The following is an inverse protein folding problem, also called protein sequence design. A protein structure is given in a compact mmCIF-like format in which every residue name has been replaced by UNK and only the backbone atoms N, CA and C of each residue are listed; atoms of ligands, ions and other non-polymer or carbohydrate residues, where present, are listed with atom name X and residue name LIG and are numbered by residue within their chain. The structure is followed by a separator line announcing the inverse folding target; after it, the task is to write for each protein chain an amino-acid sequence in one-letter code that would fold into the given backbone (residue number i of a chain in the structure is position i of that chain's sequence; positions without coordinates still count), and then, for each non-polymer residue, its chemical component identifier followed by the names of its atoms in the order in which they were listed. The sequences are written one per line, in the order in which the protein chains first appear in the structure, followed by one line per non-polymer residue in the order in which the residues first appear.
data_IF_931414351013
#
_entry.id   IF_931414351013
#
_cell.length_a   1.000
_cell.length_b   1.000
_cell.length_c   1.000
_cell.angle_alpha   90.00
_cell.angle_beta   90.00
_cell.angle_gamma   90.00
#
_symmetry.space_group_name_H-M   'P 1'
#
loop_
_entity.id
_entity.type
_entity.pdbx_description
1 polymer ?
#
# COMPACT_ATOMS: atom_id res chain seq x y z
N UNK A 1 -16.92 0.82 3.82
CA UNK A 1 -17.74 1.37 2.94
C UNK A 1 -17.11 2.98 3.07
N UNK A 2 -17.19 3.67 4.48
CA UNK A 2 -16.55 5.12 4.78
C UNK A 2 -15.19 5.00 4.56
N UNK A 3 -14.04 3.76 5.23
CA UNK A 3 -12.89 4.19 4.58
C UNK A 3 -12.42 3.96 4.04
N UNK A 4 -12.93 3.41 2.92
CA UNK A 4 -12.95 3.08 1.83
C UNK A 4 -13.07 4.58 0.76
N UNK A 5 -14.05 5.49 0.89
CA UNK A 5 -14.41 6.45 0.22
C UNK A 5 -13.47 7.23 1.05
N UNK A 6 -12.85 7.39 2.39
CA UNK A 6 -12.22 8.34 2.85
C UNK A 6 -10.61 8.26 1.99
N UNK A 7 -10.32 7.00 1.48
CA UNK A 7 -9.10 6.67 0.69
C UNK A 7 -9.27 7.06 -0.49
N UNK A 8 -10.20 6.48 -1.38
CA UNK A 8 -11.13 7.62 -2.50
C UNK A 8 -10.47 9.07 -3.06
N UNK A 9 -11.19 9.60 -1.79
CA UNK A 9 -10.90 11.06 -1.59
C UNK A 9 -9.70 11.74 -1.88
N UNK A 10 -8.79 10.87 -1.01
CA UNK A 10 -7.31 11.20 -0.46
C UNK A 10 -6.39 10.21 -1.73
N UNK A 11 -6.83 9.92 -2.19
CA UNK A 11 -6.15 9.53 -3.90
C UNK A 11 -6.69 10.20 -4.83
N UNK A 12 -7.42 10.85 -4.91
CA UNK A 12 -7.80 11.52 -5.68
C UNK A 12 -7.28 13.09 -5.92
N UNK A 13 -7.02 13.79 -5.00
CA UNK A 13 -6.74 14.71 -3.99
C UNK A 13 -5.09 14.64 -4.01
N UNK A 14 -4.41 13.45 -3.68
CA UNK A 14 -2.76 13.22 -4.18
C UNK A 14 -3.11 13.36 -5.63
N UNK A 15 -3.42 12.54 -6.69
CA UNK A 15 -3.22 12.54 -8.11
C UNK A 15 -3.62 14.08 -8.74
N UNK A 16 -4.24 14.81 -7.86
CA UNK A 16 -4.64 16.46 -8.48
C UNK A 16 -3.53 17.43 -8.16
N UNK A 17 -3.13 16.73 -6.85
CA UNK A 17 -1.95 18.06 -6.58
C UNK A 17 -0.76 17.78 -6.60
N UNK A 18 -0.44 16.33 -7.36
CA UNK A 18 1.16 15.72 -8.00
C UNK A 18 0.98 16.07 -9.35
N UNK A 19 1.04 16.84 -9.74
CA UNK A 19 0.70 16.50 -11.81
C UNK A 19 2.19 15.82 -12.15
N UNK A 20 1.52 14.54 -11.96
CA UNK A 20 2.60 13.77 -13.67
C UNK A 20 1.63 14.83 -15.12
N UNK A 21 2.95 14.37 -15.83
CA UNK A 21 2.64 15.37 -17.08
C UNK A 21 1.48 15.10 -17.40
N UNK A 22 0.20 14.61 -17.04
CA UNK A 22 -0.94 14.86 -17.55
C UNK A 22 -1.45 16.29 -17.46
N UNK A 23 -1.62 16.11 -18.89
CA UNK A 23 -2.35 17.42 -19.82
C UNK A 23 -3.61 18.04 -18.75
N UNK A 24 -4.18 17.00 -18.22
CA UNK A 24 -5.39 17.27 -17.31
C UNK A 24 -5.83 16.97 -16.06
N UNK A 25 -5.21 17.99 -15.09
CA UNK A 25 -5.07 16.82 -13.46
C UNK A 25 -6.54 16.57 -12.93
N UNK A 26 -7.22 17.45 -13.13
CA UNK A 26 -9.00 16.76 -12.91
C UNK A 26 -9.12 15.61 -13.39
N UNK A 27 -8.78 15.30 -14.75
CA UNK A 27 -9.35 13.97 -15.42
C UNK A 27 -8.21 13.07 -14.90
N UNK A 28 -7.61 12.76 -14.59
CA UNK A 28 -6.56 12.23 -14.03
C UNK A 28 -6.59 11.44 -12.58
N UNK A 29 -7.77 12.60 -11.88
CA UNK A 29 -7.36 12.86 -10.35
C UNK A 29 -9.02 11.58 -10.11
N UNK A 30 -9.97 12.06 -11.41
CA UNK A 30 -11.24 11.22 -11.59
C UNK A 30 -11.10 10.21 -12.32
N UNK A 31 -10.18 9.79 -13.10
CA UNK A 31 -9.84 8.39 -13.21
C UNK A 31 -9.49 7.59 -12.43
N UNK A 32 -8.76 8.23 -11.48
CA UNK A 32 -7.83 7.28 -10.75
C UNK A 32 -9.14 7.09 -9.40
N UNK A 33 -10.06 7.76 -9.10
CA UNK A 33 -11.02 7.88 -7.96
C UNK A 33 -11.94 6.54 -8.11
N UNK A 34 -12.44 6.80 -10.19
CA UNK A 34 -13.46 5.60 -10.90
C UNK A 34 -12.36 4.81 -10.59
N UNK A 35 -11.42 4.25 -10.93
CA UNK A 35 -10.66 3.03 -11.35
C UNK A 35 -10.55 2.24 -9.79
N UNK A 36 -10.15 3.22 -8.59
CA UNK A 36 -10.44 2.42 -7.58
C UNK A 36 -11.89 1.95 -7.19
N UNK A 37 -12.78 3.04 -7.19
CA UNK A 37 -14.09 2.39 -6.79
C UNK A 37 -15.20 1.47 -7.54
N UNK A 38 -14.24 1.51 -8.85
CA UNK A 38 -15.01 0.29 -9.70
C UNK A 38 -14.35 -1.05 -9.53
N UNK A 39 -13.45 -1.09 -8.91
CA UNK A 39 -12.66 -1.99 -8.63
C UNK A 39 -13.45 -3.28 -8.10
N UNK A 40 -13.51 -4.69 -9.15
CA UNK A 40 -14.34 -5.34 -8.26
C UNK A 40 -14.21 -5.99 -6.72
N UNK A 41 -12.67 -5.89 -6.67
CA UNK A 41 -12.37 -6.15 -5.16
C UNK A 41 -12.83 -4.86 -4.25
N UNK A 42 -12.23 -3.75 -4.54
CA UNK A 42 -13.13 -2.78 -3.62
C UNK A 42 -14.47 -2.26 -3.55
N UNK A 43 -15.15 -3.03 -4.48
CA UNK A 43 -16.80 -3.02 -4.60
C UNK A 43 -17.08 -4.70 -3.52
N UNK A 44 -16.62 -5.50 -3.64
CA UNK A 44 -16.89 -6.55 -2.52
C UNK A 44 -16.73 -6.34 -1.28
N UNK A 45 -15.12 -6.15 -1.53
CA UNK A 45 -14.77 -5.68 0.10
C UNK A 45 -15.21 -4.90 1.08
N UNK A 46 -15.43 -3.63 0.28
CA UNK A 46 -16.14 -1.89 0.96
C UNK A 46 -17.27 -2.67 1.52
N UNK A 47 -18.29 -3.30 0.96
CA UNK A 47 -19.63 -3.90 1.71
C UNK A 47 -19.41 -5.45 2.73
N UNK A 48 -18.35 -5.65 2.97
CA UNK A 48 -18.05 -7.03 3.83
C UNK A 48 -17.93 -6.56 4.74
N UNK A 49 -18.61 -6.91 6.05
CA UNK A 49 -17.78 -7.14 7.43
C UNK A 49 -16.38 -7.47 7.88
N UNK A 50 -15.13 -7.30 7.01
CA UNK A 50 -14.35 -7.92 7.16
C UNK A 50 -12.85 -6.72 7.22
N UNK A 51 -11.89 -6.95 8.14
CA UNK A 51 -10.85 -6.16 8.18
C UNK A 51 -10.25 -5.60 7.07
N UNK A 52 -10.29 -6.27 6.08
CA UNK A 52 -9.47 -6.28 4.62
C UNK A 52 -9.79 -4.78 4.10
N UNK A 53 -11.25 -4.46 4.08
CA UNK A 53 -10.84 -3.10 3.73
C UNK A 53 -10.52 -1.88 4.65
N UNK A 54 -10.66 -1.79 5.69
CA UNK A 54 -10.11 -0.91 6.89
C UNK A 54 -8.35 -1.18 6.93
N UNK A 55 -7.84 -2.29 6.65
CA UNK A 55 -6.49 -2.84 6.09
C UNK A 55 -6.01 -1.69 4.79
N UNK A 56 -6.79 -1.84 3.45
CA UNK A 56 -6.29 -1.06 2.59
C UNK A 56 -6.61 0.44 2.83
N UNK A 57 -7.52 1.03 3.53
CA UNK A 57 -7.58 2.23 3.65
C UNK A 57 -6.78 2.78 4.83
N UNK A 58 -6.52 1.96 5.48
CA UNK A 58 -4.97 2.27 6.91
C UNK A 58 -3.69 2.52 6.30
N UNK A 59 -3.24 1.41 5.55
CA UNK A 59 -2.21 1.30 4.86
C UNK A 59 -2.13 2.56 3.57
N UNK A 60 -2.80 2.59 2.48
CA UNK A 60 -3.11 3.47 1.75
C UNK A 60 -2.84 4.74 2.19
N UNK A 61 -3.87 5.26 3.09
CA UNK A 61 -3.29 6.40 3.53
C UNK A 61 -2.31 6.66 4.33
N UNK A 62 -1.39 5.86 4.88
CA UNK A 62 -0.32 5.73 5.51
C UNK A 62 1.12 5.99 4.48
N UNK A 63 0.74 5.24 3.28
CA UNK A 63 1.59 5.14 2.07
C UNK A 63 1.65 6.48 1.22
N UNK A 64 0.17 7.13 1.06
CA UNK A 64 0.25 8.48 0.74
C UNK A 64 0.49 9.46 1.35
N UNK A 65 0.51 9.11 2.44
CA UNK A 65 1.08 10.69 3.75
C UNK A 65 2.65 10.31 3.82
N UNK A 66 3.43 9.04 3.69
CA UNK A 66 4.42 8.97 3.29
C UNK A 66 5.04 9.74 2.24
N UNK A 67 4.57 9.27 0.81
CA UNK A 67 4.77 9.98 -0.08
C UNK A 67 4.67 11.43 -0.31
N UNK A 68 3.08 11.94 0.41
CA UNK A 68 3.54 13.82 0.32
C UNK A 68 4.63 13.99 1.60
N UNK A 69 5.08 13.43 2.43
CA UNK A 69 5.83 14.22 3.30
C UNK A 69 7.26 13.71 2.27
N UNK A 70 7.76 13.14 1.41
CA UNK A 70 9.03 12.81 0.61
C UNK A 70 8.98 13.62 -0.59
N UNK A 71 7.78 14.04 -1.05
CA UNK A 71 7.41 15.14 -2.22
C UNK A 71 7.40 16.38 -1.53
N UNK A 72 6.98 16.89 -0.20
CA UNK A 72 7.02 18.19 0.04
C UNK A 72 8.85 18.75 0.56
N UNK A 73 8.60 20.01 -0.18
CA UNK A 73 9.93 21.18 0.13
C UNK A 73 10.01 21.16 1.90
N UNK A 74 8.51 21.37 2.59
CA UNK A 74 8.57 21.42 3.81
C UNK A 74 8.94 20.72 4.69
N UNK A 75 10.18 20.93 5.72
CA UNK A 75 10.34 20.19 6.72
C UNK A 75 9.35 20.05 7.81
N UNK A 76 8.55 20.08 7.65
CA UNK A 76 7.07 18.92 8.33
C UNK A 76 7.21 18.00 8.65
N UNK A 77 7.53 17.62 10.16
CA UNK A 77 7.78 16.37 10.76
C UNK A 77 5.94 15.92 10.51
N UNK A 78 5.28 15.07 9.38
CA UNK A 78 4.27 14.74 9.51
C UNK A 78 4.33 13.91 10.37
N UNK A 79 3.43 13.32 11.06
CA UNK A 79 2.96 12.25 12.15
C UNK A 79 2.03 11.05 11.71
N UNK A 80 0.99 11.63 10.62
CA UNK A 80 -0.23 11.38 9.75
C UNK A 80 0.41 9.55 9.11
N UNK A 81 1.64 9.38 8.46
CA UNK A 81 2.12 8.29 8.25
C UNK A 81 2.38 7.26 9.05
N UNK A 82 3.01 7.49 10.18
CA UNK A 82 3.26 6.57 11.19
C UNK A 82 1.94 6.36 12.35
N UNK A 83 0.96 7.32 12.26
CA UNK A 83 -0.39 7.14 13.02
C UNK A 83 -0.74 5.96 12.04
N UNK A 84 -0.88 6.14 10.94
CA UNK A 84 -2.01 5.21 9.99
C UNK A 84 -1.41 3.84 9.40
N UNK A 85 0.15 3.96 10.35
CA UNK A 85 0.85 2.15 10.40
C UNK A 85 0.22 1.74 11.66
N UNK A 86 0.32 3.00 12.51
CA UNK A 86 -0.33 1.69 13.78
C UNK A 86 -1.94 1.57 14.01
N UNK A 87 -2.73 2.09 13.15
CA UNK A 87 -3.99 1.53 12.67
C UNK A 87 -3.84 0.42 11.70
N UNK A 88 -2.74 0.97 10.63
CA UNK A 88 -2.68 -0.70 9.94
C UNK A 88 -2.31 -1.85 10.90
N UNK A 89 -1.96 -1.76 11.97
CA UNK A 89 -1.29 -3.07 12.65
C UNK A 89 -2.36 -3.51 13.55
N UNK A 90 -2.87 -2.58 14.24
CA UNK A 90 -4.45 -3.13 14.69
C UNK A 90 -5.20 -3.50 13.76
N UNK A 91 -5.27 -3.69 12.73
CA UNK A 91 -6.24 -3.98 11.69
C UNK A 91 -5.99 -5.65 11.60
N UNK A 92 -5.13 -5.71 11.10
CA UNK A 92 -4.41 -6.96 10.74
C UNK A 92 -2.87 -7.73 11.46
N UNK A 93 -2.45 -6.50 12.10
CA UNK A 93 -1.26 -7.13 12.61
C UNK A 93 0.56 -6.84 12.14
N UNK A 94 1.48 -7.67 11.90
CA UNK A 94 2.79 -7.38 11.03
C UNK A 94 2.63 -7.16 10.02
N UNK A 95 1.56 -7.74 9.09
CA UNK A 95 2.05 -7.45 7.94
C UNK A 95 1.86 -6.40 7.36
N UNK A 96 0.91 -5.46 8.14
CA UNK A 96 0.67 -3.99 7.15
C UNK A 96 1.97 -3.23 7.33
N UNK A 97 2.83 -3.35 8.77
CA UNK A 97 4.07 -2.73 8.95
C UNK A 97 4.98 -3.37 7.85
N UNK A 98 5.18 -5.43 7.43
CA UNK A 98 6.22 -5.65 6.12
C UNK A 98 5.86 -4.72 5.03
N UNK A 99 4.52 -4.80 4.74
CA UNK A 99 4.03 -4.13 3.31
C UNK A 99 4.21 -2.07 3.02
N UNK A 100 4.26 -1.99 4.15
CA UNK A 100 4.62 -0.57 4.38
C UNK A 100 6.29 -0.32 4.25
N UNK A 101 6.74 -1.27 5.22
CA UNK A 101 8.44 -1.20 5.01
C UNK A 101 9.09 -1.90 3.97
N UNK A 102 8.17 -2.91 3.01
CA UNK A 102 8.86 -3.17 1.78
C UNK A 102 8.52 -2.48 0.83
N UNK A 103 7.14 -1.40 0.33
CA UNK A 103 7.07 -0.27 -0.21
C UNK A 103 8.42 0.88 -0.11
N UNK A 104 8.47 1.39 0.77
CA UNK A 104 9.27 2.54 1.33
C UNK A 104 10.85 2.04 1.08
N UNK A 105 11.23 0.87 1.41
CA UNK A 105 12.50 0.53 0.96
C UNK A 105 12.88 0.41 -0.70
N UNK A 106 12.02 -0.28 -0.97
CA UNK A 106 11.99 -0.15 -2.29
C UNK A 106 12.21 0.87 -3.10
N UNK A 107 11.48 1.94 -2.66
CA UNK A 107 11.64 3.12 -3.69
C UNK A 107 12.81 4.15 -3.22
N UNK A 108 12.86 4.01 -1.74
CA UNK A 108 13.97 4.75 -1.24
C UNK A 108 15.76 4.07 -1.77
N UNK A 109 15.64 2.85 -1.70
CA UNK A 109 16.56 2.09 -2.24
C UNK A 109 17.03 2.83 -3.82
N UNK A 110 16.23 3.03 -4.99
CA UNK A 110 16.09 3.67 -5.65
C UNK A 110 16.37 4.94 -5.73
N UNK A 111 16.45 5.95 -4.82
CA UNK A 111 17.16 7.11 -4.61
C UNK A 111 18.39 7.76 -4.32
N UNK A 112 19.07 8.12 -5.39
CA UNK A 112 20.43 9.06 -4.90
C UNK A 112 20.79 9.27 -3.79
N UNK A 113 19.67 10.22 -3.03
CA UNK A 113 19.62 10.69 -1.71
C UNK A 113 18.77 9.94 -0.71
N UNK A 114 19.20 8.73 -0.60
CA UNK A 114 18.21 8.04 0.21
C UNK A 114 18.77 8.22 2.05
N UNK A 115 19.29 9.13 2.17
CA UNK A 115 19.94 9.34 3.57
C UNK A 115 18.72 10.71 3.87
N UNK A 116 18.74 11.70 3.01
CA UNK A 116 17.77 12.66 3.35
C UNK A 116 16.74 12.38 3.13
N UNK A 117 16.32 11.43 2.75
CA UNK A 117 14.40 10.70 2.46
C UNK A 117 14.72 9.83 3.51
N UNK A 118 15.12 9.45 4.20
CA UNK A 118 15.04 8.18 5.36
C UNK A 118 15.22 9.54 6.66
N UNK A 119 15.89 10.63 6.39
CA UNK A 119 15.84 11.96 7.56
C UNK A 119 14.32 12.73 7.70
N UNK A 120 14.05 12.71 6.52
CA UNK A 120 12.31 13.44 6.28
C UNK A 120 11.71 12.90 6.81
N UNK A 121 11.60 11.07 6.60
CA UNK A 121 10.38 10.43 7.27
C UNK A 121 10.71 10.36 9.06
N UNK A 122 11.96 10.32 9.31
CA UNK A 122 12.09 10.82 10.83
C UNK A 122 12.05 8.81 11.37
N UNK A 123 12.40 7.87 11.28
CA UNK A 123 11.50 6.57 11.61
C UNK A 123 11.79 6.30 13.04
N UNK A 124 13.05 7.41 14.09
CA UNK A 124 12.56 7.27 14.97
C UNK A 124 11.39 7.73 15.90
N UNK A 125 11.02 8.79 15.54
CA UNK A 125 9.93 9.30 16.11
C UNK A 125 8.88 8.65 15.76
N UNK A 126 8.50 8.05 14.64
CA UNK A 126 7.60 7.51 13.88
C UNK A 126 7.54 5.93 14.45
N UNK A 127 8.40 5.57 14.71
CA UNK A 127 8.24 4.06 15.76
C UNK A 127 7.43 4.35 16.66
N UNK A 128 7.84 5.22 17.93
CA UNK A 128 7.58 5.98 19.01
C UNK A 128 5.88 6.65 18.48
N UNK A 129 5.28 6.76 17.54
CA UNK A 129 4.29 7.23 17.30
C UNK A 129 3.40 5.77 16.99
N UNK A 130 3.74 4.56 16.43
CA UNK A 130 3.40 3.69 15.55
C UNK A 130 2.89 2.80 16.93
N UNK A 131 4.15 2.62 17.86
CA UNK A 131 4.26 1.74 19.01
C UNK A 131 3.04 2.61 19.69
N UNK A 132 3.29 3.53 20.27
CA UNK A 132 1.61 4.40 21.33
C UNK A 132 0.52 4.25 20.68
N UNK A 133 0.18 4.21 19.44
CA UNK A 133 -0.62 3.79 18.77
C UNK A 133 -1.54 2.03 19.34
N UNK A 134 -0.56 1.18 18.63
CA UNK A 134 -0.71 -0.01 18.34
C UNK A 134 -0.45 -1.16 19.91
N UNK A 135 0.56 -0.70 20.63
CA UNK A 135 1.17 -1.22 21.50
C UNK A 135 0.45 -1.64 22.88
N UNK A 136 -0.78 -1.15 23.55
CA UNK A 136 -1.48 -0.66 24.27
C UNK A 136 -2.67 -1.60 24.19
N UNK A 137 -2.75 -2.13 22.94
CA UNK A 137 -3.95 -3.05 22.62
C UNK A 137 -3.21 -4.47 22.74
N UNK A 138 -2.19 -4.61 21.95
CA UNK A 138 -1.71 -5.96 21.95
C UNK A 138 -0.72 -6.25 23.66
N UNK A 139 -0.89 -5.64 24.33
CA UNK A 139 -0.34 -5.37 25.75
C UNK A 139 -1.14 -5.78 26.94
N UNK A 140 -2.79 -5.47 26.52
CA UNK A 140 -3.82 -5.47 27.53
C UNK A 140 -3.97 -6.96 26.94
N UNK A 141 -3.86 -7.42 25.36
CA UNK A 141 -4.54 -8.74 25.29
C UNK A 141 -3.64 -9.57 25.83
N UNK A 142 -2.38 -9.38 25.34
CA UNK A 142 -1.13 -10.88 26.00
C UNK A 142 -1.77 -10.57 27.90
N UNK A 143 -1.78 -9.80 28.30
CA UNK A 143 -1.79 -9.70 29.77
C UNK A 143 -3.32 -10.41 30.25
N UNK A 144 -4.47 -10.88 29.63
CA UNK A 144 -5.28 -10.91 29.89
C UNK A 144 -5.24 -12.77 29.07
N UNK A 145 -4.73 -12.95 27.97
CA UNK A 145 -4.72 -14.04 27.16
C UNK A 145 -3.24 -14.92 27.02
N UNK A 146 -2.91 -14.56 27.48
CA UNK A 146 -0.96 -14.44 27.24
C UNK A 146 -0.95 -15.57 26.42
N UNK A 147 -0.05 -16.78 26.49
CA UNK A 147 0.77 -17.36 25.33
C UNK A 147 -0.55 -18.09 24.91
N UNK A 148 -2.00 -18.05 24.89
CA UNK A 148 -2.90 -18.37 24.01
C UNK A 148 -3.00 -17.76 22.66
N UNK A 149 -3.04 -16.22 23.00
CA UNK A 149 -3.09 -15.24 22.47
C UNK A 149 -2.39 -15.01 21.16
N UNK A 150 -0.50 -14.88 21.80
CA UNK A 150 0.38 -15.18 21.13
C UNK A 150 0.65 -16.19 19.76
N UNK A 151 0.36 -17.60 20.51
CA UNK A 151 0.23 -18.40 19.68
C UNK A 151 -0.50 -18.55 18.50
N UNK A 152 -1.90 -17.98 18.76
CA UNK A 152 -3.13 -17.88 18.00
C UNK A 152 -2.84 -16.58 16.91
N UNK A 153 -2.61 -15.34 17.42
CA UNK A 153 -2.53 -14.09 16.49
C UNK A 153 -0.95 -14.42 15.58
N UNK A 154 0.05 -14.23 16.18
CA UNK A 154 1.38 -14.37 15.57
C UNK A 154 1.90 -15.92 15.21
N UNK A 155 1.35 -16.93 15.74
CA UNK A 155 1.62 -18.17 15.52
C UNK A 155 0.65 -18.20 13.94
N UNK A 156 -0.68 -18.89 14.50
CA UNK A 156 -1.66 -19.04 13.09
C UNK A 156 -1.74 -18.42 12.30
N UNK A 157 -2.56 -17.20 12.49
CA UNK A 157 -2.70 -16.02 11.69
C UNK A 157 -2.15 -15.05 11.10
N UNK A 158 -0.49 -15.06 11.61
CA UNK A 158 0.91 -14.44 10.85
C UNK A 158 1.59 -15.55 10.37
N UNK A 159 2.11 -16.04 11.06
CA UNK A 159 3.25 -17.22 10.51
C UNK A 159 3.05 -18.29 9.97
N UNK A 160 1.98 -19.16 10.30
CA UNK A 160 1.90 -20.14 9.29
C UNK A 160 0.70 -19.71 7.90
N UNK A 161 0.13 -19.06 8.09
CA UNK A 161 -0.64 -18.73 7.02
C UNK A 161 0.38 -18.34 5.45
N UNK A 162 1.93 -17.68 6.52
CA UNK A 162 2.79 -17.05 5.08
C UNK A 162 3.72 -18.62 4.48
N UNK A 163 3.61 -19.44 5.82
CA UNK A 163 4.75 -20.54 5.66
C UNK A 163 4.14 -21.91 5.39
N UNK A 164 2.89 -21.99 5.41
CA UNK A 164 1.63 -23.28 5.13
C UNK A 164 0.75 -22.57 4.56
N UNK A 165 -0.08 -24.31 3.51
CA UNK A 165 -0.95 -23.96 3.26
C UNK A 165 -2.39 -24.03 4.30
N UNK A 166 -3.16 -23.12 4.39
CA UNK A 166 -4.31 -23.17 5.54
C UNK A 166 -5.36 -23.17 4.87
N UNK A 167 -5.99 -23.57 5.58
CA UNK A 167 -7.96 -24.15 5.43
C UNK A 167 -8.01 -24.42 3.15
N UNK A 168 -7.09 -25.21 3.04
CA UNK A 168 -6.96 -25.14 1.34
C UNK A 168 -6.84 -24.41 0.28
N UNK A 169 -6.25 -23.25 0.97
CA UNK A 169 -5.85 -21.78 0.18
C UNK A 169 -4.43 -21.43 -0.49
N UNK A 170 -4.29 -22.92 -1.18
CA UNK A 170 -2.96 -23.50 -1.86
C UNK A 170 -2.98 -22.87 -3.57
N UNK A 171 -2.80 -22.16 -3.71
CA UNK A 171 -3.08 -21.50 -5.01
C UNK A 171 -1.95 -21.15 -5.55
N UNK A 172 -1.59 -21.38 -7.24
CA UNK A 172 -0.25 -21.27 -8.05
C UNK A 172 0.36 -19.87 -7.68
N UNK A 173 1.47 -20.11 -7.88
CA UNK A 173 2.30 -19.12 -7.70
C UNK A 173 1.84 -17.59 -8.98
N UNK A 174 1.10 -17.89 -9.63
CA UNK A 174 0.70 -17.13 -10.71
C UNK A 174 -0.51 -15.97 -10.58
N UNK A 175 -1.56 -16.74 -9.43
CA UNK A 175 -2.80 -16.53 -8.94
C UNK A 175 -2.80 -15.17 -8.48
N UNK A 176 -1.40 -13.95 -7.92
CA UNK A 176 -2.03 -12.78 -8.07
C UNK A 176 -2.02 -11.79 -9.32
N UNK A 177 -1.35 -12.89 -10.75
CA UNK A 177 -1.19 -12.08 -11.87
C UNK A 177 -2.54 -12.26 -12.13
N UNK A 178 -3.65 -13.68 -12.11
CA UNK A 178 -5.13 -13.55 -12.61
C UNK A 178 -5.64 -11.97 -11.73
N UNK A 179 -5.36 -11.85 -10.59
CA UNK A 179 -6.01 -10.91 -9.29
C UNK A 179 -5.90 -9.73 -9.83
N UNK A 180 -4.59 -9.47 -10.29
CA UNK A 180 -4.15 -7.76 -11.00
C UNK A 180 -5.39 -7.73 -12.21
N UNK A 181 -5.54 -8.56 -12.88
CA UNK A 181 -6.29 -8.19 -14.33
C UNK A 181 -7.68 -8.08 -13.97
N UNK A 182 -8.19 -9.31 -13.20
CA UNK A 182 -9.59 -9.60 -12.59
C UNK A 182 -9.95 -7.85 -11.89
N UNK A 183 -9.11 -8.02 -10.81
CA UNK A 183 -9.65 -7.24 -9.70
C UNK A 183 -9.16 -5.53 -10.09
N UNK A 184 -8.31 -5.12 -11.33
CA UNK A 184 -8.41 -3.97 -12.30
C UNK A 184 -9.68 -3.29 -13.46
N UNK A 185 -10.88 -4.48 -13.50
CA UNK A 185 -11.60 -4.46 -14.19
C UNK A 185 -12.48 -2.86 -14.13
N UNK A 186 -12.58 -2.30 -14.76
CA UNK A 186 -12.54 -2.67 -16.23
C UNK A 186 -11.45 -2.03 -16.77
N UNK A 187 -10.39 -1.52 -16.18
CA UNK A 187 -9.03 -0.29 -16.51
C UNK A 187 -7.96 -1.66 -16.39
N UNK A 188 -8.40 -2.51 -16.59
CA UNK A 188 -6.67 -3.69 -16.61
C UNK A 188 -5.76 -3.39 -17.68
N UNK A 189 -6.37 -2.80 -18.76
CA UNK A 189 -5.68 -2.18 -20.14
C UNK A 189 -4.65 -1.33 -19.51
N UNK A 190 -4.77 -0.27 -18.79
CA UNK A 190 -4.30 1.19 -18.62
C UNK A 190 -3.68 0.85 -17.47
N UNK A 191 -3.59 -0.62 -16.77
CA UNK A 191 -3.12 -0.52 -15.53
C UNK A 191 -2.30 -1.61 -16.04
N UNK A 192 -1.64 -1.81 -17.04
CA UNK A 192 -0.46 -3.09 -17.91
C UNK A 192 0.22 -2.19 -18.87
N UNK A 193 -0.08 -0.93 -19.41
CA UNK A 193 0.65 -0.05 -19.74
C UNK A 193 0.86 1.12 -18.75
N UNK A 194 0.19 1.10 -17.50
CA UNK A 194 1.36 2.01 -16.52
C UNK A 194 2.18 1.26 -15.62
N UNK A 195 1.91 -0.19 -15.41
CA UNK A 195 2.97 -1.36 -15.09
C UNK A 195 4.02 -0.66 -15.58
N UNK A 196 3.63 -0.69 -17.09
CA UNK A 196 5.11 -0.91 -18.28
C UNK A 196 5.60 0.09 -18.18
N UNK A 197 5.32 1.53 -18.36
CA UNK A 197 5.76 2.71 -18.50
C UNK A 197 6.64 3.12 -17.29
N UNK A 198 6.06 3.04 -15.91
CA UNK A 198 6.71 3.21 -15.07
C UNK A 198 8.01 1.70 -14.63
N UNK A 199 7.66 1.09 -15.17
CA UNK A 199 8.96 0.00 -15.14
C UNK A 199 9.98 0.55 -15.60
N UNK A 200 9.44 1.00 -16.86
CA UNK A 200 10.56 1.30 -17.99
C UNK A 200 11.02 2.66 -17.32
N UNK A 201 10.80 3.47 -16.76
CA UNK A 201 10.85 4.84 -16.35
C UNK A 201 11.92 4.90 -15.08
N UNK A 202 12.02 3.38 -14.67
CA UNK A 202 12.59 2.90 -13.25
C UNK A 202 13.78 2.35 -13.36
N UNK A 203 13.73 1.90 -14.73
CA UNK A 203 15.22 1.18 -15.44
C UNK A 203 16.14 2.36 -16.06
N UNK A 204 15.26 3.17 -16.76
CA UNK A 204 16.22 4.29 -17.23
C UNK A 204 17.00 5.34 -16.25
N UNK A 205 15.97 5.37 -15.35
CA UNK A 205 16.24 6.56 -14.24
C UNK A 205 17.11 5.86 -12.88
N UNK A 206 17.61 4.68 -13.07
CA UNK A 206 18.83 4.25 -12.32
C UNK A 206 20.08 4.97 -12.72
N UNK A 207 20.02 5.60 -13.65
CA UNK A 207 21.04 6.34 -14.09
C UNK A 207 21.35 7.92 -14.13
N UNK A 208 19.97 8.49 -13.91
CA UNK A 208 19.95 10.02 -14.15
C UNK A 208 18.99 10.52 -12.55
N UNK A 209 19.36 11.77 -12.07
CA UNK A 209 18.67 12.12 -10.99
C UNK A 209 17.25 12.16 -11.06
N UNK A 210 16.65 12.05 -10.14
CA UNK A 210 15.22 11.61 -10.05
C UNK A 210 14.44 13.09 -9.62
N UNK A 211 13.89 13.76 -10.19
CA UNK A 211 12.77 14.58 -9.12
C UNK A 211 11.88 13.98 -8.62
N UNK A 212 11.63 13.85 -7.30
CA UNK A 212 10.69 12.96 -6.51
C UNK A 212 9.65 13.39 -6.67
N UNK A 213 9.55 14.69 -6.51
CA UNK A 213 8.11 15.57 -7.33
C UNK A 213 7.32 14.69 -8.19
N UNK A 214 8.02 14.64 -9.29
CA UNK A 214 7.21 13.61 -10.73
C UNK A 214 7.44 11.92 -10.26
N UNK A 215 7.70 11.20 -9.48
CA UNK A 215 7.88 9.96 -9.04
C UNK A 215 6.56 8.92 -8.54
N UNK A 216 5.46 9.94 -8.22
CA UNK A 216 4.60 9.25 -7.86
C UNK A 216 4.18 7.90 -8.49
N UNK A 217 4.16 7.82 -9.87
CA UNK A 217 3.82 6.47 -10.77
C UNK A 217 5.07 5.50 -10.38
N UNK A 218 6.77 5.97 -10.09
CA UNK A 218 7.43 5.01 -9.41
C UNK A 218 7.20 4.22 -8.24
N UNK A 219 6.54 5.33 -7.31
CA UNK A 219 6.14 5.18 -5.65
C UNK A 219 5.12 3.85 -5.85
N UNK A 220 4.15 4.39 -6.38
CA UNK A 220 3.08 3.19 -7.29
C UNK A 220 3.51 1.77 -7.71
N UNK A 221 4.28 1.95 -8.12
CA UNK A 221 4.75 0.86 -9.13
C UNK A 221 5.91 -0.12 -7.86
N UNK A 222 6.30 0.59 -7.24
CA UNK A 222 7.32 -0.31 -6.23
C UNK A 222 6.21 -0.70 -4.87
N UNK A 223 4.78 0.11 -4.74
CA UNK A 223 3.75 -0.46 -3.71
C UNK A 223 3.65 -1.68 -4.63
N UNK A 224 3.02 -1.58 -5.59
CA UNK A 224 2.15 -2.72 -6.25
C UNK A 224 3.32 -3.85 -6.38
N UNK A 225 3.87 -3.53 -6.84
CA UNK A 225 5.43 -4.86 -6.75
C UNK A 225 5.51 -5.20 -5.72
N UNK A 226 5.78 -4.49 -4.18
CA UNK A 226 6.17 -5.07 -3.05
C UNK A 226 4.75 -5.99 -2.45
N UNK A 227 3.75 -5.37 -2.98
CA UNK A 227 2.46 -6.02 -2.46
C UNK A 227 2.51 -7.64 -3.43
N UNK A 228 2.56 -7.55 -4.51
CA UNK A 228 2.62 -8.88 -5.35
C UNK A 228 3.50 -9.58 -5.05
N UNK A 229 4.65 -9.27 -5.03
CA UNK A 229 5.85 -10.30 -5.11
C UNK A 229 5.68 -10.94 -3.20
N UNK A 230 5.34 -9.83 -2.11
CA UNK A 230 5.19 -10.67 -1.02
C UNK A 230 3.95 -11.89 -0.65
N UNK A 231 2.79 -11.22 -1.50
CA UNK A 231 1.72 -12.30 -1.48
C UNK A 231 2.26 -13.32 -2.42
N UNK A 232 2.64 -13.62 -3.43
CA UNK A 232 3.27 -14.68 -4.60
C UNK A 232 4.10 -15.58 -3.69
N UNK A 233 4.90 -14.98 -2.91
CA UNK A 233 5.68 -16.14 -1.88
C UNK A 233 4.90 -16.55 -0.81
N UNK A 234 3.99 -16.44 0.08
CA UNK A 234 2.90 -16.92 0.63
C UNK A 234 2.55 -17.92 0.72
N UNK A 235 2.40 -19.02 1.22
CA UNK A 235 2.06 -20.28 1.21
C UNK A 235 0.31 -20.27 0.98
N UNK A 236 -0.48 -19.33 1.83
CA UNK A 236 -2.14 -19.14 1.48
C UNK A 236 -2.18 -18.34 0.85
N UNK A 237 -2.89 -18.17 -0.24
CA UNK A 237 -3.53 -17.16 -1.30
C UNK A 237 -4.81 -17.09 -0.94
N UNK A 238 -5.12 -15.59 -0.74
CA UNK A 238 -6.48 -15.10 -0.38
C UNK A 238 -6.58 -13.99 -1.58
N UNK A 239 -8.07 -13.93 -2.45
CA UNK A 239 -8.09 -12.40 -3.38
C UNK A 239 -7.74 -11.22 -2.27
N UNK A 240 -8.18 -11.29 -1.45
CA UNK A 240 -8.47 -9.94 -0.01
C UNK A 240 -7.10 -9.59 -0.16
N UNK A 241 -5.96 -10.50 0.09
CA UNK A 241 -4.22 -9.86 0.08
C UNK A 241 -4.00 -8.85 -0.99
N UNK A 242 -4.95 -8.93 -2.23
CA UNK A 242 -4.35 -7.67 -3.53
C UNK A 242 -5.06 -6.47 -2.75
N UNK A 243 -5.64 -6.32 -1.67
CA UNK A 243 -7.15 -4.76 -1.81
C UNK A 243 -5.91 -3.34 -1.62
N UNK A 244 -5.11 -4.16 -0.77
CA UNK A 244 -3.95 -3.21 -0.83
C UNK A 244 -3.58 -2.62 -1.74
N UNK A 245 -3.11 -3.27 -2.73
CA UNK A 245 -2.60 -2.77 -3.87
C UNK A 245 -3.34 -1.83 -4.65
N UNK A 246 -4.73 -1.54 -4.37
CA UNK A 246 -5.63 -1.37 -5.44
C UNK A 246 -5.75 0.42 -5.39
N UNK A 247 -4.98 0.51 -4.46
CA UNK A 247 -4.58 2.15 -4.90
C UNK A 247 -3.44 2.71 -5.57
N UNK A 248 -2.85 1.75 -5.58
CA UNK A 248 -1.53 1.76 -6.34
C UNK A 248 -1.64 1.38 -7.87
N UNK A 249 -2.58 0.78 -7.72
CA UNK A 249 -3.31 0.47 -9.47
C UNK A 249 -4.04 1.42 -10.18
N UNK A 250 -4.51 2.00 -9.00
CA UNK A 250 -5.60 3.42 -9.54
C UNK A 250 -4.87 4.63 -9.51
N UNK A 251 -3.58 4.68 -9.43
CA UNK A 251 -2.50 6.14 -9.40
C UNK A 251 -1.98 5.33 -11.32
N UNK A 252 -1.14 4.13 -11.49
CA UNK A 252 -0.86 3.86 -12.28
C UNK A 252 -1.90 3.96 -13.30
N UNK A 253 -2.71 3.44 -13.43
CA UNK A 253 -4.13 3.79 -14.38
C UNK A 253 -4.76 4.94 -14.66
N UNK A 254 -4.17 6.46 -13.46
CA UNK A 254 -5.14 7.48 -14.25
C UNK A 254 -3.71 8.31 -14.40
N UNK A 255 -2.58 7.25 -14.47
CA UNK A 255 -1.44 8.07 -15.20
C UNK A 255 -1.00 7.59 -17.06
N UNK A 256 -1.75 6.43 -16.92
CA UNK A 256 -1.44 5.75 -18.59
C UNK A 256 -3.20 6.18 -19.55
N UNK A 257 -4.16 6.79 -19.05
CA UNK A 257 -5.26 6.71 -19.54
C UNK A 257 -5.51 7.98 -19.91
#
# INVERSE_FOLDING_TARGET
ALSSLFLMLMLADTIYCWPQKAKNRSISALIGALSFALSPLVIIWSRSAVSDSLLCATVGISLLSFWRTLASDKDSICSTPWLFLGFAILTKGPVALVIIALTLFSFIAIQKDYINLIKKINPLRGILITSLVSMPWYLILLYKEGSAFWKSFFGYHNLQRYTSVVNNHGEPWWFFLSILILGSLPFSVFLLIGIFENGKELINNFKKNYFIEDSLGVFAFCWLISILLFFSISATKLPSYWLPATPAAAILISKSA
#
